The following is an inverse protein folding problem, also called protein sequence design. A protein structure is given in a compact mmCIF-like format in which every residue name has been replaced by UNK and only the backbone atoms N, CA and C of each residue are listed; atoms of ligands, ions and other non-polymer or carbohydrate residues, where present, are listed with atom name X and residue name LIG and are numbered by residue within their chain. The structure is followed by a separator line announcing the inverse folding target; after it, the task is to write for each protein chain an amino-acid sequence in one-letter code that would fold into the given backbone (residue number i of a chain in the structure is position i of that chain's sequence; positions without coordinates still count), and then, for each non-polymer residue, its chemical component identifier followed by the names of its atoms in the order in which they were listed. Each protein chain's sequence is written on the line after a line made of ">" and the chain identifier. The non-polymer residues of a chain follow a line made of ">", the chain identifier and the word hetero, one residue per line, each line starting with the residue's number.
data_IF_380728299065
#
_entry.id   IF_380728299065
#
_cell.length_a   1.000
_cell.length_b   1.000
_cell.length_c   1.000
_cell.angle_alpha   90.00
_cell.angle_beta   90.00
_cell.angle_gamma   90.00
#
_symmetry.space_group_name_H-M   'P 1'
#
loop_
_entity.id
_entity.type
_entity.pdbx_description
1 polymer ?
#
# COMPACT_ATOMS: atom_id res chain seq x y z
N UNK A 1 -5.93 10.99 19.48
CA UNK A 1 -5.80 11.82 18.29
C UNK A 1 -4.25 10.93 17.74
N UNK A 2 -4.67 10.44 16.42
CA UNK A 2 -3.79 9.64 15.71
C UNK A 2 -2.43 10.57 15.20
N UNK A 3 -0.80 9.85 15.79
CA UNK A 3 0.10 10.95 15.16
C UNK A 3 0.68 10.85 13.81
N UNK A 4 -0.28 10.24 12.98
CA UNK A 4 0.40 9.95 11.97
C UNK A 4 -0.94 9.89 11.18
N UNK A 5 -0.85 9.81 9.66
CA UNK A 5 -1.85 9.79 8.59
C UNK A 5 -2.35 8.19 8.21
N UNK A 6 -2.86 7.50 7.68
CA UNK A 6 -3.02 6.47 7.00
C UNK A 6 -2.03 5.58 6.65
N UNK A 7 -2.09 3.98 7.20
CA UNK A 7 -0.92 3.29 6.82
C UNK A 7 -0.81 3.06 5.00
N UNK A 8 0.10 2.82 4.13
CA UNK A 8 0.72 2.77 2.71
C UNK A 8 -0.59 1.50 2.31
N UNK A 9 -0.92 0.87 3.28
CA UNK A 9 -1.86 -0.34 2.33
C UNK A 9 -3.26 -0.01 2.54
N UNK A 10 -3.40 0.95 3.53
CA UNK A 10 -4.78 1.77 3.50
C UNK A 10 -5.60 2.43 2.63
N UNK A 11 -4.21 3.51 2.25
CA UNK A 11 -3.69 4.21 1.08
C UNK A 11 -4.18 3.48 -0.04
N UNK A 12 -3.59 2.41 -0.16
CA UNK A 12 -3.66 1.71 -1.61
C UNK A 12 -5.26 0.79 -1.31
N UNK A 13 -5.63 0.18 -0.75
CA UNK A 13 -6.91 -0.36 -0.72
C UNK A 13 -7.85 0.47 -0.32
N UNK A 14 -8.02 1.88 0.30
CA UNK A 14 -9.31 2.43 0.82
C UNK A 14 -9.19 3.60 0.55
N UNK A 15 -8.15 4.57 -0.19
CA UNK A 15 -8.52 5.91 -0.45
C UNK A 15 -8.30 5.77 -1.71
N UNK A 16 -6.82 4.91 -2.17
CA UNK A 16 -7.06 5.02 -4.24
C UNK A 16 -8.04 4.45 -4.92
N UNK A 17 -7.93 2.70 -4.18
CA UNK A 17 -8.84 1.63 -4.56
C UNK A 17 -8.13 0.99 -5.76
N UNK A 18 -6.21 1.74 -5.92
CA UNK A 18 -5.36 1.02 -7.24
C UNK A 18 -4.47 1.28 -6.28
N UNK A 19 -3.58 0.40 -7.62
CA UNK A 19 -1.90 0.89 -7.25
C UNK A 19 -1.14 2.38 -7.55
N UNK A 20 -0.41 2.28 -6.60
CA UNK A 20 0.54 3.87 -6.68
C UNK A 20 0.77 3.48 -8.23
N UNK A 21 0.81 5.20 -8.70
CA UNK A 21 1.80 5.58 -9.87
C UNK A 21 3.28 5.01 -9.76
N UNK A 22 4.13 5.24 -10.43
CA UNK A 22 5.61 4.63 -10.48
C UNK A 22 6.02 5.88 -9.88
N UNK A 23 5.46 7.22 -9.73
CA UNK A 23 6.24 8.35 -9.43
C UNK A 23 6.32 8.13 -7.67
N UNK A 24 4.56 7.82 -7.37
CA UNK A 24 4.18 7.43 -5.98
C UNK A 24 5.29 6.47 -5.44
N UNK A 25 5.46 5.18 -6.13
CA UNK A 25 6.21 4.10 -5.27
C UNK A 25 7.14 4.14 -4.90
N UNK A 26 8.31 4.95 -6.44
CA UNK A 26 9.67 5.58 -6.27
C UNK A 26 9.72 6.29 -4.92
N UNK A 27 9.32 7.61 -4.89
CA UNK A 27 9.51 7.91 -3.82
C UNK A 27 9.18 7.77 -2.45
N UNK A 28 8.34 6.99 -2.11
CA UNK A 28 8.02 5.80 -1.04
C UNK A 28 9.24 4.87 -0.67
N UNK A 29 9.67 4.55 -2.24
CA UNK A 29 11.10 3.58 -2.16
C UNK A 29 12.17 4.29 -1.49
N UNK A 30 11.97 5.78 -1.61
CA UNK A 30 13.54 6.59 -1.06
C UNK A 30 13.48 6.62 0.18
N UNK A 31 12.09 7.63 0.70
CA UNK A 31 11.89 8.00 1.62
C UNK A 31 12.07 6.31 3.12
N UNK A 32 11.22 5.28 2.32
CA UNK A 32 11.97 4.07 3.66
C UNK A 32 13.19 3.33 3.40
N UNK A 33 14.13 3.56 2.19
CA UNK A 33 15.28 3.61 2.40
C UNK A 33 16.15 4.19 3.28
N UNK A 34 15.82 5.18 3.04
CA UNK A 34 16.13 6.18 4.25
C UNK A 34 16.00 6.46 5.85
N UNK A 35 14.62 5.94 5.80
CA UNK A 35 14.10 5.33 7.39
C UNK A 35 14.96 4.10 7.76
N UNK A 36 15.18 3.18 6.72
CA UNK A 36 15.51 1.90 7.31
C UNK A 36 17.45 2.39 7.66
N UNK A 37 17.92 3.20 6.68
CA UNK A 37 19.18 3.39 7.03
C UNK A 37 19.47 4.07 8.20
N UNK A 38 18.57 4.58 8.82
CA UNK A 38 18.35 5.87 10.13
C UNK A 38 18.47 4.46 10.74
N UNK A 39 17.49 3.52 10.92
CA UNK A 39 17.01 2.44 11.89
C UNK A 39 18.46 1.20 12.52
N UNK A 40 19.36 1.46 10.73
CA UNK A 40 20.14 0.90 11.49
C UNK A 40 21.63 0.75 11.51
N UNK A 41 21.67 2.20 11.48
CA UNK A 41 22.73 3.27 12.07
C UNK A 41 22.57 3.73 13.78
N UNK A 42 21.63 3.37 14.02
CA UNK A 42 21.31 3.25 15.23
C UNK A 42 21.71 1.60 16.12
N UNK A 43 21.59 0.61 15.42
CA UNK A 43 21.76 -0.42 15.65
C UNK A 43 20.58 -1.36 15.95
N UNK A 44 19.76 -0.92 15.41
CA UNK A 44 18.57 -1.74 15.33
C UNK A 44 17.74 -2.19 13.71
N UNK A 45 16.96 -3.71 14.19
CA UNK A 45 16.81 -4.05 12.63
C UNK A 45 15.10 -3.76 13.12
N UNK A 46 14.46 -3.87 11.99
CA UNK A 46 12.60 -3.48 11.76
C UNK A 46 12.06 -4.88 12.03
N UNK A 47 12.59 -5.73 11.22
CA UNK A 47 12.36 -7.19 10.83
C UNK A 47 10.90 -7.44 10.73
N UNK A 48 9.95 -6.34 10.46
CA UNK A 48 8.63 -6.59 9.94
C UNK A 48 8.25 -5.72 8.95
N UNK A 49 8.84 -5.30 7.62
CA UNK A 49 9.04 -4.11 6.51
C UNK A 49 7.41 -4.63 6.05
N UNK A 50 6.68 -4.05 5.84
CA UNK A 50 5.50 -4.10 4.98
C UNK A 50 4.52 -3.18 4.68
N UNK A 51 3.70 -2.70 4.03
CA UNK A 51 2.96 -1.24 3.44
C UNK A 51 2.14 -1.32 5.13
N UNK A 52 1.84 -2.08 6.16
CA UNK A 52 0.92 -1.91 7.51
C UNK A 52 1.88 -1.03 7.45
N UNK A 53 3.26 -0.90 8.08
CA UNK A 53 4.10 -0.12 9.04
C UNK A 53 4.73 1.13 8.09
N UNK A 54 3.69 1.35 7.26
CA UNK A 54 4.79 2.44 6.68
C UNK A 54 3.16 3.61 7.11
N UNK A 55 3.22 4.60 6.84
CA UNK A 55 1.89 5.71 7.54
C UNK A 55 2.56 6.98 6.79
N UNK A 56 1.49 7.72 5.86
CA UNK A 56 2.02 9.07 5.35
C UNK A 56 1.32 9.92 6.62
N UNK A 57 2.38 11.23 6.06
CA UNK A 57 2.33 12.29 7.14
C UNK A 57 0.23 12.75 7.40
N UNK A 58 -0.22 13.20 8.20
CA UNK A 58 -1.34 13.92 8.47
C UNK A 58 -1.52 14.90 8.00
N UNK A 59 -0.51 15.94 7.89
CA UNK A 59 -0.68 16.68 6.31
C UNK A 59 -0.20 16.52 4.81
N UNK A 60 -0.55 16.68 3.96
CA UNK A 60 -0.13 16.68 3.10
C UNK A 60 0.47 17.21 2.42
N UNK A 61 1.19 18.59 2.47
CA UNK A 61 1.98 19.48 2.42
C UNK A 61 3.41 19.04 2.89
N UNK A 62 3.43 18.11 4.22
CA UNK A 62 4.71 17.66 4.05
C UNK A 62 5.29 16.60 3.31
N UNK A 63 4.46 15.56 2.72
CA UNK A 63 4.71 14.54 1.92
C UNK A 63 5.52 13.65 2.48
N UNK A 64 5.75 12.81 3.52
CA UNK A 64 6.77 12.13 4.69
C UNK A 64 5.57 10.93 4.74
N UNK A 65 6.85 9.58 5.03
CA UNK A 65 6.34 8.48 4.98
C UNK A 65 7.05 8.40 6.46
N UNK A 66 6.47 7.78 7.56
CA UNK A 66 6.65 7.73 8.68
C UNK A 66 6.66 5.88 8.67
N UNK A 67 7.72 5.20 9.04
CA UNK A 67 7.97 3.92 9.82
C UNK A 67 7.04 3.67 10.69
N UNK A 68 6.29 2.69 11.03
CA UNK A 68 5.56 2.28 12.45
C UNK A 68 6.26 0.92 12.82
N UNK A 69 5.72 0.74 14.23
CA UNK A 69 5.71 -1.04 14.88
C UNK A 69 7.10 -1.34 14.85
N UNK A 70 7.53 -0.72 15.72
CA UNK A 70 9.23 -1.22 16.01
C UNK A 70 8.98 -2.82 17.27
N UNK A 71 7.48 -3.28 17.97
CA UNK A 71 7.55 -3.69 18.27
C UNK A 71 8.12 -5.34 18.42
N UNK A 72 8.70 -5.52 16.96
CA UNK A 72 9.86 -6.42 16.81
C UNK A 72 11.07 -5.82 16.52
N UNK A 73 11.53 -4.69 16.39
CA UNK A 73 12.87 -4.37 16.62
C UNK A 73 13.69 -4.85 17.37
N UNK A 74 14.62 -5.40 16.99
CA UNK A 74 16.00 -5.41 17.64
C UNK A 74 16.96 -5.10 17.99
N UNK A 75 18.16 -5.25 18.63
CA UNK A 75 19.52 -5.15 18.10
C UNK A 75 20.08 -6.57 17.77
N UNK A 76 20.53 -6.70 16.70
CA UNK A 76 21.66 -7.82 16.40
C UNK A 76 22.18 -8.31 17.10
N UNK A 77 23.23 -7.56 17.99
CA UNK A 77 24.03 -7.85 18.71
C UNK A 77 23.84 -8.80 20.22
N UNK A 78 22.61 -8.58 20.53
CA UNK A 78 22.08 -9.04 21.50
C UNK A 78 21.31 -10.38 21.48
N UNK A 79 20.96 -10.71 20.08
CA UNK A 79 19.86 -12.19 19.76
C UNK A 79 20.39 -12.41 18.93
N UNK A 80 20.41 -14.03 18.91
CA UNK A 80 20.86 -15.05 18.12
C UNK A 80 19.57 -14.75 17.12
N UNK A 81 19.82 -13.79 15.83
CA UNK A 81 18.68 -13.63 14.91
C UNK A 81 18.06 -14.81 13.89
N UNK A 82 17.22 -15.32 13.80
CA UNK A 82 17.00 -16.25 12.74
C UNK A 82 16.91 -15.81 11.70
N UNK A 83 17.41 -16.47 10.49
CA UNK A 83 17.29 -15.68 9.09
C UNK A 83 15.74 -16.47 8.50
N UNK A 84 15.26 -15.24 8.10
CA UNK A 84 14.20 -15.82 7.28
C UNK A 84 14.69 -15.17 5.40
N UNK A 85 14.49 -15.89 4.74
CA UNK A 85 14.76 -16.43 4.14
C UNK A 85 13.57 -15.49 2.81
N UNK A 86 13.98 -14.19 2.64
CA UNK A 86 13.17 -13.17 1.44
C UNK A 86 12.89 -14.23 0.17
N UNK A 87 11.85 -14.55 -0.15
CA UNK A 87 12.19 -15.68 -1.61
C UNK A 87 12.48 -14.59 -2.71
N UNK A 88 13.16 -14.92 -3.97
CA UNK A 88 13.11 -14.29 -4.87
C UNK A 88 12.08 -13.98 -5.84
N UNK A 89 11.22 -12.78 -5.43
CA UNK A 89 10.12 -13.09 -6.38
C UNK A 89 10.14 -11.90 -7.64
N UNK A 90 10.82 -11.99 -8.06
CA UNK A 90 11.22 -11.24 -9.79
C UNK A 90 10.06 -11.03 -10.36
N UNK A 91 8.94 -12.08 -10.37
CA UNK A 91 7.55 -11.66 -11.20
C UNK A 91 7.06 -10.44 -11.14
N UNK A 92 7.32 -9.64 -10.07
CA UNK A 92 6.38 -8.24 -9.67
C UNK A 92 7.33 -7.28 -9.47
N UNK A 93 8.98 -7.61 -9.88
CA UNK A 93 9.65 -6.37 -9.50
C UNK A 93 9.60 -5.95 -10.99
N UNK A 94 10.15 -4.98 -11.45
CA UNK A 94 10.26 -4.15 -12.72
C UNK A 94 12.37 -4.34 -13.54
N UNK A 95 12.38 -5.21 -14.52
CA UNK A 95 13.38 -5.17 -14.49
C UNK A 95 14.85 -4.36 -14.43
N UNK A 96 14.52 -2.98 -14.62
CA UNK A 96 15.38 -2.13 -14.02
C UNK A 96 15.89 -2.23 -12.88
N UNK A 97 15.03 -2.64 -11.95
CA UNK A 97 15.66 -3.24 -10.16
C UNK A 97 16.03 -4.52 -9.83
N UNK A 98 16.18 -5.43 -10.91
CA UNK A 98 16.76 -6.46 -11.04
C UNK A 98 18.46 -6.21 -10.08
N UNK A 99 19.10 -5.23 -10.48
CA UNK A 99 20.27 -5.32 -10.33
C UNK A 99 20.01 -4.98 -8.38
N UNK A 100 19.55 -4.24 -7.91
CA UNK A 100 18.87 -4.42 -6.19
C UNK A 100 18.61 -5.77 -5.77
N UNK A 101 17.68 -6.09 -6.32
CA UNK A 101 17.21 -7.40 -6.09
C UNK A 101 18.54 -8.56 -5.67
N UNK A 102 19.31 -8.74 -6.74
CA UNK A 102 20.55 -9.48 -6.87
C UNK A 102 21.78 -8.94 -5.54
N UNK A 103 21.92 -7.84 -5.71
CA UNK A 103 22.86 -7.13 -4.69
C UNK A 103 22.55 -7.80 -3.07
N UNK A 104 20.88 -6.93 -2.94
CA UNK A 104 20.36 -7.78 -1.71
C UNK A 104 20.66 -9.20 -1.39
N UNK A 105 20.16 -10.35 -2.22
CA UNK A 105 19.95 -11.54 -2.48
C UNK A 105 22.05 -12.23 -1.51
N UNK A 106 22.91 -11.13 -2.45
CA UNK A 106 24.15 -11.35 -2.15
C UNK A 106 24.21 -11.18 -0.51
N UNK A 107 24.18 -10.36 0.03
CA UNK A 107 24.26 -9.88 1.29
C UNK A 107 24.19 -11.11 2.18
N UNK A 108 25.22 -10.98 3.18
CA UNK A 108 25.32 -12.28 4.39
C UNK A 108 24.98 -11.44 5.57
N UNK A 109 24.40 -11.64 7.13
CA UNK A 109 24.00 -11.37 7.91
C UNK A 109 24.74 -10.17 8.65
N UNK A 110 25.86 -10.53 8.83
CA UNK A 110 27.20 -9.96 9.11
C UNK A 110 27.40 -8.10 8.46
N UNK A 111 27.09 -8.56 7.00
CA UNK A 111 27.60 -7.71 5.91
C UNK A 111 26.49 -6.38 6.20
N UNK A 112 27.01 -5.68 6.70
CA UNK A 112 26.56 -3.85 6.67
C UNK A 112 25.69 -3.59 4.91
N UNK A 113 24.80 -3.58 4.28
CA UNK A 113 24.13 -3.06 3.28
C UNK A 113 24.72 -1.30 2.65
N UNK A 114 25.23 -1.80 1.33
CA UNK A 114 25.36 -0.03 1.28
C UNK A 114 24.34 0.55 0.55
N UNK A 115 23.28 0.99 1.51
CA UNK A 115 22.15 2.23 1.15
C UNK A 115 22.62 3.31 0.02
N UNK A 116 23.96 3.74 0.02
CA UNK A 116 24.08 4.70 -0.79
C UNK A 116 24.13 4.23 -2.31
N UNK A 117 24.66 2.90 -2.61
CA UNK A 117 24.62 2.15 -3.60
C UNK A 117 22.91 1.76 -4.54
N UNK A 118 22.22 1.91 -3.47
CA UNK A 118 20.79 1.33 -3.68
C UNK A 118 20.10 2.61 -3.94
N UNK A 119 20.67 3.66 -3.22
CA UNK A 119 19.42 4.82 -3.48
C UNK A 119 19.81 5.88 -4.76
N UNK A 120 21.19 5.63 -4.80
CA UNK A 120 21.74 6.16 -6.31
C UNK A 120 21.23 5.48 -7.35
N UNK A 121 21.28 4.27 -7.42
CA UNK A 121 20.52 2.89 -8.30
C UNK A 121 19.30 3.55 -8.75
N UNK A 122 17.99 3.55 -7.07
CA UNK A 122 17.36 4.06 -7.64
C UNK A 122 16.92 5.51 -8.10
N UNK A 123 17.67 6.48 -8.18
CA UNK A 123 17.89 7.75 -8.54
C UNK A 123 18.01 7.85 -9.99
N UNK A 124 18.91 6.56 -10.51
CA UNK A 124 19.21 6.52 -11.96
C UNK A 124 18.46 5.91 -12.50
N UNK A 125 17.76 5.12 -12.12
CA UNK A 125 16.79 4.21 -12.85
C UNK A 125 15.75 5.30 -12.95
N UNK A 126 15.04 5.68 -11.99
CA UNK A 126 14.30 6.98 -12.06
C UNK A 126 14.12 7.98 -13.07
N UNK A 127 15.82 8.65 -13.22
CA UNK A 127 15.89 9.60 -14.48
C UNK A 127 15.95 8.65 -15.67
N UNK A 128 16.07 7.35 -16.13
CA UNK A 128 16.19 6.91 -16.82
C UNK A 128 14.88 6.15 -17.55
N UNK A 129 14.24 5.95 -16.64
CA UNK A 129 12.67 5.52 -16.84
C UNK A 129 11.73 6.89 -16.69
N UNK A 130 11.98 8.14 -16.52
CA UNK A 130 11.50 9.50 -16.81
C UNK A 130 10.01 9.73 -15.81
N UNK A 131 10.61 8.74 -14.45
CA UNK A 131 9.61 9.02 -13.43
C UNK A 131 10.10 10.27 -12.48
N UNK A 132 9.60 11.06 -12.43
CA UNK A 132 9.22 12.27 -11.48
C UNK A 132 9.20 12.12 -9.81
N UNK A 133 10.55 11.94 -9.40
CA UNK A 133 10.63 11.98 -7.91
C UNK A 133 9.65 12.77 -6.99
N UNK A 134 9.81 14.12 -7.92
CA UNK A 134 9.27 15.52 -7.04
C UNK A 134 7.34 15.74 -7.07
N UNK A 135 6.90 15.19 -7.90
CA UNK A 135 5.85 14.51 -8.15
C UNK A 135 4.85 14.62 -6.48
N UNK A 136 3.57 15.21 -5.99
CA UNK A 136 3.11 14.94 -5.11
C UNK A 136 2.44 13.47 -5.16
N UNK A 137 2.19 12.94 -3.70
CA UNK A 137 1.93 11.65 -3.73
C UNK A 137 0.55 11.17 -4.25
N UNK A 138 0.01 10.36 -4.41
CA UNK A 138 -1.07 10.11 -5.58
C UNK A 138 -2.53 10.52 -5.04
N UNK A 139 -2.37 10.30 -3.41
CA UNK A 139 -3.42 10.78 -2.35
C UNK A 139 -3.63 12.02 -2.15
N UNK A 140 -2.89 12.88 -2.55
CA UNK A 140 -2.69 14.43 -1.55
C UNK A 140 -4.15 14.87 -2.02
N UNK A 141 -4.74 15.75 -1.22
CA UNK A 141 -6.11 15.99 -1.76
C UNK A 141 -7.12 15.07 -1.65
N UNK A 142 -6.85 14.37 -1.37
CA UNK A 142 -7.89 12.52 -1.65
C UNK A 142 -8.56 12.19 -0.19
N UNK A 143 -7.71 12.36 1.02
CA UNK A 143 -7.72 11.65 1.98
C UNK A 143 -8.92 11.86 2.62
N UNK A 144 -9.39 13.39 2.68
CA UNK A 144 -10.48 14.56 3.32
C UNK A 144 -11.51 13.76 2.94
N UNK A 145 -11.69 13.47 1.16
CA UNK A 145 -12.87 13.30 0.48
C UNK A 145 -13.28 11.49 0.69
N UNK A 146 -12.58 10.75 1.03
CA UNK A 146 -12.47 9.35 1.10
C UNK A 146 -13.37 9.22 2.75
N UNK A 147 -12.79 10.35 3.57
CA UNK A 147 -13.64 10.16 5.04
C UNK A 147 -15.10 10.43 5.01
N UNK A 148 -15.24 11.91 4.17
CA UNK A 148 -16.90 11.79 3.45
C UNK A 148 -17.93 10.80 2.77
N UNK A 149 -17.03 9.94 2.07
CA UNK A 149 -17.49 9.27 1.42
C UNK A 149 -18.25 8.05 2.53
N UNK A 150 -17.29 7.43 3.38
CA UNK A 150 -17.64 6.68 3.83
C UNK A 150 -18.90 6.60 5.25
N UNK A 151 -18.72 8.22 5.29
CA UNK A 151 -19.77 8.81 6.26
C UNK A 151 -21.26 8.40 5.54
N UNK A 152 -21.38 8.83 4.43
CA UNK A 152 -22.84 8.53 3.43
C UNK A 152 -23.19 7.22 3.44
N UNK A 153 -22.40 6.41 3.19
CA UNK A 153 -22.20 5.21 2.89
C UNK A 153 -22.83 4.60 4.33
N UNK A 154 -22.33 4.65 5.68
CA UNK A 154 -22.85 4.18 6.95
C UNK A 154 -23.99 4.85 7.02
N UNK A 155 -24.77 5.82 6.38
CA UNK A 155 -26.00 6.80 6.97
C UNK A 155 -27.18 6.08 6.19
N UNK A 156 -26.71 4.93 4.81
CA UNK A 156 -27.79 4.59 3.77
C UNK A 156 -28.02 3.59 4.63
N UNK A 157 -26.57 2.12 4.70
CA UNK A 157 -27.12 0.69 5.63
C UNK A 157 -28.10 0.95 6.76
N UNK A 158 -28.14 2.35 7.36
CA UNK A 158 -28.52 1.97 9.29
C UNK A 158 -30.45 2.72 8.82
N UNK A 159 -30.57 2.98 7.31
CA UNK A 159 -31.98 3.01 6.47
C UNK A 159 -32.76 2.67 6.03
N UNK A 160 -31.92 1.11 6.24
CA UNK A 160 -32.94 0.34 4.98
C UNK A 160 -33.33 -1.14 5.82
N UNK A 161 -33.59 -1.21 7.01
CA UNK A 161 -34.23 -1.86 7.99
C UNK A 161 -35.11 -1.95 9.05
N UNK A 162 -36.54 -0.42 7.86
CA UNK A 162 -37.62 -0.99 8.80
C UNK A 162 -38.62 -0.99 7.24
N UNK A 163 -39.97 -1.35 7.51
CA UNK A 163 -40.82 -2.00 7.21
C UNK A 163 -40.45 -3.09 5.81
N UNK A 164 -40.84 -4.30 6.31
CA UNK A 164 -42.31 -4.88 5.80
C UNK A 164 -42.93 -5.80 6.05
N UNK A 165 -43.70 -5.74 7.31
CA UNK A 165 -44.74 -6.89 7.59
C UNK A 165 -46.04 -6.74 6.58
N UNK A 166 -46.85 -7.68 6.13
CA UNK A 166 -47.63 -8.25 5.45
C UNK A 166 -48.09 -8.25 3.83
N UNK A 167 -48.00 -10.01 3.87
CA UNK A 167 -49.35 -10.54 2.87
C UNK A 167 -48.95 -10.44 1.63
N UNK A 168 -48.89 -11.14 0.53
CA UNK A 168 -50.37 -11.80 -0.13
C UNK A 168 -50.51 -11.64 -1.57
N UNK A 169 -50.05 -12.54 -2.53
CA UNK A 169 -50.63 -12.44 -3.60
C UNK A 169 -50.66 -11.96 -5.09
N UNK A 170 -50.44 -12.54 -5.91
CA UNK A 170 -50.65 -13.11 -7.60
C UNK A 170 -51.26 -11.27 -8.30
N UNK A 171 -50.31 -10.94 -9.56
CA UNK A 171 -50.97 -10.70 -10.94
C UNK A 171 -49.46 -10.50 -11.63
N UNK A 172 -49.90 -11.12 -12.84
CA UNK A 172 -49.44 -10.61 -14.18
C UNK A 172 -49.82 -9.24 -14.09
N UNK A 173 -48.45 -8.19 -14.91
CA UNK A 173 -48.45 -7.86 -16.43
C UNK A 173 -47.11 -6.78 -16.22
N UNK A 174 -46.56 -6.76 -17.59
CA UNK A 174 -45.39 -5.90 -18.28
C UNK A 174 -45.66 -4.83 -17.83
N UNK A 175 -44.49 -3.67 -17.95
CA UNK A 175 -44.21 -2.31 -18.25
C UNK A 175 -42.79 -2.20 -17.89
N UNK A 176 -42.49 -1.67 -19.41
CA UNK A 176 -41.23 -1.18 -19.47
C UNK A 176 -40.91 0.28 -18.61
N UNK A 177 -40.03 0.60 -17.91
CA UNK A 177 -39.35 2.05 -17.66
C UNK A 177 -38.01 1.83 -17.85
N UNK A 178 -37.29 2.56 -18.63
CA UNK A 178 -35.92 2.82 -19.10
C UNK A 178 -35.28 3.99 -17.77
N UNK A 179 -34.58 3.38 -17.21
CA UNK A 179 -33.72 3.77 -16.23
C UNK A 179 -32.06 3.57 -16.68
N UNK A 180 -31.73 5.31 -16.44
CA UNK A 180 -30.18 5.16 -16.97
C UNK A 180 -29.59 5.18 -15.59
N UNK A 181 -29.08 3.81 -15.46
CA UNK A 181 -27.83 3.65 -14.55
C UNK A 181 -26.76 4.23 -14.70
N UNK A 182 -26.02 5.51 -14.05
CA UNK A 182 -24.84 5.87 -13.42
C UNK A 182 -24.12 4.53 -13.16
N UNK A 183 -23.06 4.22 -13.80
CA UNK A 183 -22.31 3.29 -13.16
C UNK A 183 -21.37 3.99 -12.11
N UNK A 184 -21.76 3.74 -10.50
CA UNK A 184 -21.02 3.84 -9.47
C UNK A 184 -20.03 2.45 -9.38
N UNK A 185 -18.87 2.88 -9.46
CA UNK A 185 -17.61 2.23 -9.35
C UNK A 185 -17.63 1.85 -7.84
N UNK A 186 -18.36 0.81 -7.13
CA UNK A 186 -18.46 0.36 -5.90
C UNK A 186 -17.01 -0.40 -6.24
N UNK A 187 -16.25 -0.06 -4.83
CA UNK A 187 -14.96 -0.85 -4.61
C UNK A 187 -14.99 -1.67 -3.21
N UNK A 188 -15.56 -2.60 -3.32
CA UNK A 188 -16.53 -3.62 -2.32
C UNK A 188 -16.26 -5.00 -2.78
N UNK A 189 -15.43 -5.56 -2.15
CA UNK A 189 -15.21 -7.60 -2.20
C UNK A 189 -14.66 -7.78 -3.49
N UNK A 190 -13.27 -8.32 -4.14
CA UNK A 190 -13.00 -8.82 -4.95
C UNK A 190 -11.80 -9.52 -3.76
N UNK A 191 -11.91 -10.74 -3.04
CA UNK A 191 -11.58 -11.73 -2.65
C UNK A 191 -10.78 -12.45 -4.07
N UNK A 192 -9.53 -12.25 -4.47
CA UNK A 192 -9.35 -13.14 -5.19
C UNK A 192 -8.02 -13.79 -4.47
N UNK A 193 -8.85 -15.03 -3.73
CA UNK A 193 -7.31 -15.78 -3.85
C UNK A 193 -7.16 -16.47 -5.30
N UNK A 194 -5.44 -16.94 -4.43
CA UNK A 194 -4.27 -16.98 -5.88
C UNK A 194 -4.61 -18.19 -5.66
N UNK A 195 -5.65 -18.75 -6.68
CA UNK A 195 -5.96 -20.61 -7.16
C UNK A 195 -5.60 -20.35 -8.89
N UNK A 196 -4.66 -20.86 -9.45
CA UNK A 196 -4.63 -21.28 -10.79
C UNK A 196 -3.75 -22.43 -10.61
N UNK A 197 -4.70 -23.44 -11.10
CA UNK A 197 -4.10 -25.09 -11.72
C UNK A 197 -4.78 -24.83 -13.03
N UNK A 198 -3.73 -25.63 -13.32
CA UNK A 198 -4.07 -26.37 -14.85
C UNK A 198 -4.68 -25.95 -16.13
N UNK A 199 -3.54 -25.79 -17.17
CA UNK A 199 -3.52 -26.93 -18.47
C UNK A 199 -4.02 -25.82 -19.71
N UNK A 200 -2.67 -26.05 -20.60
CA UNK A 200 -2.75 -26.52 -21.66
C UNK A 200 -1.28 -26.99 -21.68
#
# INVERSE_FOLDING_TARGET
>A
MSLVGKSLEDLRRQVLCKNFSKSTAMKISLQALEAISDLHSVGFLHRDIKPANFASSLSDELQLIYVLDFGIARNPKETTTRLISAGRHFSVVPKDLYSIVLYVGQLKYETEPDYTYIRNYLLTTAKQTKIDVEKKFDWTGKVSQAAKRKKKEQKQESSSSEDNQHTGSDDESDSEVVSSTEKIKNCGNSNQTYFCESKN
#
